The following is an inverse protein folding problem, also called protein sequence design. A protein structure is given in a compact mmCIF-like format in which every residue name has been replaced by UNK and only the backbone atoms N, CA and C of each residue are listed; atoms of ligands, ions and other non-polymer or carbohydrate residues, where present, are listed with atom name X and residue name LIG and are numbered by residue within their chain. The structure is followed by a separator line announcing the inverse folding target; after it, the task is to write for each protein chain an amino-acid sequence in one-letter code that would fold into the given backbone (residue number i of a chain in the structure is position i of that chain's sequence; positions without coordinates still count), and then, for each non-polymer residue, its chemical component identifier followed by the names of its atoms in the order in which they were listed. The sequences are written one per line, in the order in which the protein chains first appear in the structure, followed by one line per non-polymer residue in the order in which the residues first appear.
data_IF_682873714554
#
_entry.id   IF_682873714554
#
_cell.length_a   1.000
_cell.length_b   1.000
_cell.length_c   1.000
_cell.angle_alpha   90.00
_cell.angle_beta   90.00
_cell.angle_gamma   90.00
#
_symmetry.space_group_name_H-M   'P 1'
#
loop_
_entity.id
_entity.type
_entity.pdbx_description
1 polymer ?
#
# COMPACT_ATOMS: atom_id res chain seq x y z
N UNK A 1 -29.03 -0.91 17.27
CA UNK A 1 -29.19 -2.36 16.30
C UNK A 1 -27.59 -1.75 15.25
N UNK A 2 -27.15 -0.85 14.79
CA UNK A 2 -26.25 -0.32 13.84
C UNK A 2 -25.25 -0.51 14.70
N UNK A 3 -24.97 -0.07 16.12
CA UNK A 3 -23.36 -0.46 16.73
C UNK A 3 -22.58 -1.73 16.66
N UNK A 4 -23.75 -2.79 16.70
CA UNK A 4 -23.32 -4.27 16.52
C UNK A 4 -23.17 -4.41 15.29
N UNK A 5 -23.14 -3.44 14.27
CA UNK A 5 -23.15 -3.47 12.68
C UNK A 5 -21.40 -3.36 12.42
N UNK A 6 -21.34 -2.09 12.93
CA UNK A 6 -19.49 -1.43 12.66
C UNK A 6 -18.78 -2.23 13.71
N UNK A 7 -18.91 -2.48 14.78
CA UNK A 7 -18.68 -3.69 15.72
C UNK A 7 -17.66 -5.02 15.18
N UNK A 8 -18.67 -5.59 14.27
CA UNK A 8 -18.85 -6.83 13.94
C UNK A 8 -17.86 -6.83 12.62
N UNK A 9 -18.15 -5.57 12.04
CA UNK A 9 -17.25 -5.70 10.78
C UNK A 9 -15.66 -5.17 11.19
N UNK A 10 -15.39 -4.29 12.33
CA UNK A 10 -14.23 -4.59 12.73
C UNK A 10 -13.25 -5.10 13.27
N UNK A 11 -13.85 -6.21 14.23
CA UNK A 11 -13.69 -7.76 14.81
C UNK A 11 -13.49 -8.71 13.63
N UNK A 12 -14.21 -8.61 12.33
CA UNK A 12 -14.51 -9.53 11.10
C UNK A 12 -13.09 -9.16 10.53
N UNK A 13 -12.43 -7.77 9.94
CA UNK A 13 -11.47 -7.07 9.17
C UNK A 13 -10.21 -7.96 10.35
N UNK A 14 -10.26 -7.35 11.95
CA UNK A 14 -9.23 -7.72 12.63
C UNK A 14 -8.80 -9.40 12.56
N UNK A 15 -10.16 -9.87 12.39
CA UNK A 15 -9.78 -11.58 12.29
C UNK A 15 -9.24 -12.31 10.66
N UNK A 16 -9.48 -11.63 9.74
CA UNK A 16 -8.83 -11.68 8.42
C UNK A 16 -7.62 -11.63 8.31
N UNK A 17 -7.58 -10.21 8.75
CA UNK A 17 -6.35 -9.71 9.14
C UNK A 17 -4.67 -10.95 9.49
N UNK A 18 -5.58 -11.24 11.07
CA UNK A 18 -4.98 -12.66 11.62
C UNK A 18 -4.85 -13.38 11.01
N UNK A 19 -6.31 -13.96 10.03
CA UNK A 19 -6.00 -15.52 9.66
C UNK A 19 -5.27 -15.22 8.52
N UNK A 20 -4.52 -14.32 7.53
CA UNK A 20 -3.49 -13.78 6.74
C UNK A 20 -2.51 -13.72 7.31
N UNK A 21 -2.02 -13.67 8.56
CA UNK A 21 -0.88 -13.84 9.52
C UNK A 21 -0.69 -15.08 9.75
N UNK A 22 -1.63 -15.70 9.89
CA UNK A 22 -1.33 -17.18 10.10
C UNK A 22 -1.17 -18.19 8.85
N UNK A 23 -1.31 -17.41 7.65
CA UNK A 23 -0.95 -18.26 6.47
C UNK A 23 0.48 -18.51 6.15
N UNK A 24 1.41 -18.87 6.98
CA UNK A 24 2.42 -19.26 6.57
C UNK A 24 1.85 -20.87 6.14
N UNK A 25 1.77 -20.82 4.41
CA UNK A 25 1.61 -21.80 3.88
C UNK A 25 3.12 -23.02 3.67
N UNK A 26 2.87 -24.01 4.34
CA UNK A 26 4.03 -24.69 4.06
C UNK A 26 4.20 -24.80 2.19
N UNK A 27 5.29 -24.75 1.76
CA UNK A 27 5.60 -25.48 0.24
C UNK A 27 5.47 -26.79 0.74
N UNK A 28 4.29 -27.29 -0.21
CA UNK A 28 4.46 -28.18 -0.84
C UNK A 28 3.30 -28.70 -2.03
N UNK A 29 3.48 -29.23 -3.14
CA UNK A 29 3.45 -30.30 -4.21
C UNK A 29 2.22 -29.81 -5.20
N UNK A 30 2.57 -29.86 -6.61
CA UNK A 30 2.20 -30.52 -7.49
C UNK A 30 1.21 -29.55 -8.20
N UNK A 31 1.52 -29.01 -9.48
CA UNK A 31 0.65 -29.25 -11.01
C UNK A 31 2.12 -28.81 -11.75
N UNK A 32 1.87 -29.64 -13.21
CA UNK A 32 2.66 -30.03 -14.04
C UNK A 32 3.33 -29.34 -15.06
N UNK A 33 4.53 -29.84 -15.65
CA UNK A 33 5.16 -28.95 -16.58
C UNK A 33 4.79 -29.72 -17.86
N UNK A 34 4.75 -28.87 -18.78
CA UNK A 34 4.74 -28.43 -20.04
C UNK A 34 6.37 -28.94 -20.76
N UNK A 35 6.95 -29.64 -21.66
CA UNK A 35 8.01 -30.20 -22.43
C UNK A 35 8.64 -29.46 -23.27
N UNK A 36 9.85 -29.52 -23.36
CA UNK A 36 11.17 -29.25 -24.15
C UNK A 36 11.65 -27.91 -24.21
N UNK A 37 12.83 -27.23 -23.98
CA UNK A 37 14.38 -28.64 -24.43
C UNK A 37 15.33 -27.36 -24.46
N UNK A 38 16.32 -28.45 -23.74
CA UNK A 38 17.74 -27.74 -23.68
C UNK A 38 18.63 -26.68 -23.56
N UNK A 39 19.21 -25.95 -22.81
CA UNK A 39 20.93 -25.69 -22.62
C UNK A 39 21.58 -25.53 -20.98
N UNK A 40 22.01 -26.93 -20.50
CA UNK A 40 23.74 -26.84 -20.69
C UNK A 40 24.22 -25.62 -20.29
N UNK A 41 24.90 -25.08 -18.77
CA UNK A 41 25.50 -26.38 -17.98
C UNK A 41 26.47 -25.26 -17.21
N UNK A 42 26.93 -26.03 -16.04
CA UNK A 42 28.53 -25.81 -15.72
C UNK A 42 28.41 -24.98 -14.19
N UNK A 43 28.96 -25.59 -13.16
CA UNK A 43 29.66 -25.28 -11.51
C UNK A 43 30.67 -25.62 -11.55
N UNK A 44 31.91 -25.55 -10.56
CA UNK A 44 31.57 -24.24 -9.54
C UNK A 44 33.13 -23.69 -9.26
N UNK A 45 33.42 -22.51 -8.45
CA UNK A 45 34.55 -22.62 -7.19
C UNK A 45 33.81 -21.71 -6.40
N UNK A 46 34.64 -21.75 -5.08
CA UNK A 46 34.86 -22.13 -3.89
C UNK A 46 35.63 -21.19 -3.18
N UNK A 47 36.09 -20.70 -2.15
CA UNK A 47 36.99 -19.94 -1.09
C UNK A 47 36.79 -18.75 -0.48
N UNK A 48 36.96 -18.10 0.43
CA UNK A 48 37.48 -18.38 1.58
C UNK A 48 37.57 -17.89 2.88
N UNK A 49 38.67 -17.74 3.64
CA UNK A 49 38.12 -17.04 5.06
C UNK A 49 39.12 -16.35 4.83
N UNK A 50 39.34 -15.43 6.54
CA UNK A 50 39.81 -14.14 7.34
C UNK A 50 41.11 -13.48 7.17
N UNK A 51 40.35 -12.36 8.13
CA UNK A 51 41.16 -12.10 9.45
C UNK A 51 42.01 -10.41 9.05
N UNK A 52 41.91 -10.11 9.96
CA UNK A 52 42.23 -9.28 10.75
C UNK A 52 42.27 -7.70 11.81
N UNK A 53 42.87 -7.83 12.48
CA UNK A 53 42.23 -6.69 13.74
C UNK A 53 43.02 -5.48 14.21
N UNK A 54 42.20 -4.28 14.64
CA UNK A 54 42.32 -3.13 15.09
C UNK A 54 43.78 -2.30 15.33
N UNK A 55 43.60 -0.84 15.49
CA UNK A 55 42.77 -0.23 17.11
C UNK A 55 42.96 1.60 16.44
N UNK A 56 41.86 2.06 17.54
CA UNK A 56 42.19 3.80 17.56
C UNK A 56 42.19 4.71 16.77
N UNK A 57 41.50 5.82 17.00
CA UNK A 57 41.30 6.83 18.38
C UNK A 57 40.21 8.13 17.59
N UNK A 58 39.52 8.55 18.73
CA UNK A 58 38.52 9.39 17.85
C UNK A 58 38.24 10.82 17.36
N UNK A 59 37.19 11.32 16.47
CA UNK A 59 36.76 12.51 16.46
C UNK A 59 35.52 12.84 16.26
N UNK A 60 35.26 13.62 17.45
CA UNK A 60 34.27 14.99 17.38
C UNK A 60 32.66 14.36 16.98
N UNK A 61 31.89 13.70 17.76
CA UNK A 61 30.65 13.42 17.42
C UNK A 61 30.02 15.07 17.67
N UNK A 62 29.84 15.64 15.82
CA UNK A 62 29.44 16.59 15.52
C UNK A 62 27.81 15.54 15.52
N UNK A 63 27.10 15.99 16.85
CA UNK A 63 25.69 15.95 16.52
C UNK A 63 24.81 16.51 15.41
N UNK A 64 24.81 15.67 14.59
CA UNK A 64 23.69 16.01 12.96
C UNK A 64 22.61 15.66 14.00
N UNK A 65 21.64 16.40 14.85
CA UNK A 65 20.48 16.58 14.76
C UNK A 65 19.79 16.17 13.15
N UNK A 66 19.65 14.98 13.05
CA UNK A 66 18.84 14.46 11.68
C UNK A 66 17.20 14.54 12.41
N UNK A 67 17.23 15.72 11.91
CA UNK A 67 15.72 15.91 12.65
C UNK A 67 14.81 15.35 12.17
N UNK A 68 14.33 13.99 12.24
CA UNK A 68 13.80 12.88 11.73
C UNK A 68 11.98 13.74 11.98
N UNK A 69 12.00 13.99 10.66
CA UNK A 69 10.96 14.84 10.13
C UNK A 69 9.67 13.57 10.26
N UNK A 70 8.47 14.22 11.48
CA UNK A 70 7.52 13.24 11.66
C UNK A 70 6.68 12.88 10.45
N UNK A 71 6.85 11.87 9.74
CA UNK A 71 5.70 11.80 8.31
C UNK A 71 4.40 11.61 9.30
N UNK A 72 3.32 12.34 8.51
CA UNK A 72 1.63 12.24 9.29
C UNK A 72 1.30 11.43 10.22
N UNK A 73 0.37 12.10 10.74
CA UNK A 73 -0.70 12.16 11.73
C UNK A 73 -1.84 11.49 11.68
N UNK A 74 -1.47 9.93 11.43
CA UNK A 74 -2.95 9.24 10.88
C UNK A 74 -3.60 9.88 11.83
N UNK A 75 -5.09 9.79 11.30
CA UNK A 75 -6.30 10.53 11.85
C UNK A 75 -7.49 9.54 11.51
N UNK A 76 -7.71 8.09 12.45
CA UNK A 76 -8.68 7.58 12.20
C UNK A 76 -10.58 7.91 12.46
N UNK A 77 -10.90 8.19 10.94
CA UNK A 77 -12.16 8.23 11.28
C UNK A 77 -13.79 7.34 11.36
N UNK A 78 -14.40 7.95 12.13
CA UNK A 78 -15.84 6.49 11.95
C UNK A 78 -15.68 6.27 10.46
N UNK A 79 -15.80 4.45 9.96
CA UNK A 79 -16.58 4.02 9.55
C UNK A 79 -17.74 4.52 8.88
N UNK A 80 -18.44 5.09 9.75
CA UNK A 80 -20.06 5.84 8.80
C UNK A 80 -19.92 7.13 8.92
N UNK A 81 -18.22 7.36 8.83
CA UNK A 81 -18.11 9.06 8.34
C UNK A 81 -17.70 8.85 6.81
N UNK A 82 -17.24 7.86 6.70
CA UNK A 82 -16.73 7.59 5.24
C UNK A 82 -17.89 7.76 3.82
N UNK A 83 -17.58 8.98 3.60
CA UNK A 83 -18.28 9.21 2.11
C UNK A 83 -18.05 8.41 0.77
N UNK A 84 -19.22 8.63 0.14
CA UNK A 84 -19.02 7.99 -1.29
C UNK A 84 -19.23 8.80 -2.48
N UNK A 85 -19.22 9.50 -2.04
CA UNK A 85 -19.69 10.69 -3.29
C UNK A 85 -18.18 10.33 -4.70
N UNK A 86 -18.97 9.83 -5.72
CA UNK A 86 -17.96 9.78 -7.01
C UNK A 86 -17.99 11.35 -7.80
N UNK A 87 -16.53 11.50 -7.89
CA UNK A 87 -15.63 12.88 -8.15
C UNK A 87 -15.92 12.98 -9.74
N UNK A 88 -15.87 14.38 -10.27
CA UNK A 88 -15.67 14.56 -11.40
C UNK A 88 -14.28 15.02 -11.77
N UNK A 89 -13.65 14.06 -11.85
CA UNK A 89 -12.20 14.33 -11.23
C UNK A 89 -11.46 13.36 -12.46
N UNK A 90 -10.41 13.95 -12.69
CA UNK A 90 -9.72 13.34 -14.35
C UNK A 90 -9.21 11.98 -14.26
N UNK A 91 -8.97 10.96 -14.86
CA UNK A 91 -8.96 9.91 -15.14
C UNK A 91 -7.34 10.35 -15.95
N UNK A 92 -6.36 8.56 -15.73
CA UNK A 92 -5.26 8.56 -16.57
C UNK A 92 -4.38 9.22 -15.94
N UNK A 93 -2.82 8.86 -16.65
CA UNK A 93 -1.40 8.68 -15.60
C UNK A 93 -1.20 10.31 -15.23
N UNK A 94 -1.53 11.25 -16.24
CA UNK A 94 -1.23 12.34 -16.12
C UNK A 94 -2.02 12.74 -14.67
N UNK A 95 -3.03 12.57 -14.24
CA UNK A 95 -3.59 13.33 -13.33
C UNK A 95 -3.48 12.11 -12.23
N UNK A 96 -3.24 10.61 -11.87
CA UNK A 96 -2.56 10.63 -10.95
C UNK A 96 -0.95 10.65 -10.73
N UNK A 97 -0.32 11.68 -11.62
CA UNK A 97 0.57 12.03 -11.28
C UNK A 97 0.59 13.01 -10.09
N UNK A 98 -0.52 14.32 -10.57
CA UNK A 98 -1.07 15.13 -10.05
C UNK A 98 -1.39 15.19 -8.65
N UNK A 99 -2.24 14.15 -8.24
CA UNK A 99 -2.54 13.97 -7.10
C UNK A 99 -1.71 12.92 -6.19
N UNK A 100 -0.98 12.04 -6.62
CA UNK A 100 0.31 11.68 -5.81
C UNK A 100 1.04 12.54 -5.61
N UNK A 101 1.56 13.83 -6.11
CA UNK A 101 2.46 14.78 -6.04
C UNK A 101 1.52 15.47 -4.37
N UNK A 102 0.29 15.94 -5.18
CA UNK A 102 -0.71 16.95 -3.75
C UNK A 102 -1.19 15.86 -2.03
N UNK A 103 -1.06 14.46 -2.62
CA UNK A 103 -1.01 14.01 -1.30
C UNK A 103 0.47 13.41 -0.32
N UNK A 104 1.50 13.27 -1.20
CA UNK A 104 3.08 13.66 -0.47
C UNK A 104 3.03 15.22 -0.38
N UNK A 105 2.25 16.38 -0.36
CA UNK A 105 2.55 17.93 0.23
C UNK A 105 1.60 17.46 1.22
N UNK A 106 0.75 16.96 1.17
CA UNK A 106 -0.27 16.89 2.56
C UNK A 106 0.24 16.33 3.39
N UNK A 107 1.35 14.68 2.89
CA UNK A 107 2.05 14.00 3.99
C UNK A 107 3.07 14.65 4.52
N UNK A 108 3.55 16.07 3.64
CA UNK A 108 4.89 16.78 4.49
C UNK A 108 5.70 15.80 4.18
N UNK A 109 6.00 15.10 2.81
CA UNK A 109 7.32 14.10 2.43
C UNK A 109 7.38 15.05 0.93
N UNK A 110 8.88 16.12 1.82
CA UNK A 110 9.52 16.95 1.12
C UNK A 110 10.94 16.58 0.45
N UNK A 111 11.31 15.10 0.70
CA UNK A 111 12.38 14.48 0.45
C UNK A 111 12.68 14.21 -0.99
N UNK A 112 13.12 14.62 -1.94
CA UNK A 112 13.34 14.20 -3.41
C UNK A 112 13.11 12.82 -4.24
N UNK A 113 13.91 12.29 -3.46
CA UNK A 113 14.58 10.85 -3.31
C UNK A 113 13.22 9.90 -2.90
N UNK A 114 12.48 10.22 -1.93
CA UNK A 114 11.55 9.90 -1.53
C UNK A 114 9.73 10.21 -2.26
N UNK A 115 9.91 10.85 -2.57
CA UNK A 115 8.91 11.48 -3.39
C UNK A 115 8.95 11.05 -5.13
N UNK A 116 10.18 10.23 -5.34
CA UNK A 116 10.16 9.62 -6.86
C UNK A 116 10.25 8.22 -6.29
N UNK A 117 10.08 7.56 -5.04
CA UNK A 117 9.95 6.40 -4.94
C UNK A 117 8.27 5.98 -4.84
N UNK A 118 7.99 7.25 -4.19
CA UNK A 118 6.21 7.34 -3.77
C UNK A 118 5.82 7.41 -5.28
N UNK A 119 6.53 7.92 -6.00
CA UNK A 119 5.63 8.69 -7.65
C UNK A 119 5.68 7.15 -8.22
N UNK A 120 6.96 6.69 -8.59
CA UNK A 120 7.18 5.40 -9.36
C UNK A 120 6.37 3.89 -9.17
N UNK A 121 6.48 3.83 -7.66
CA UNK A 121 5.54 3.05 -6.67
C UNK A 121 3.72 2.85 -7.25
N UNK A 122 3.72 4.23 -6.85
CA UNK A 122 1.87 4.33 -7.02
C UNK A 122 1.34 4.21 -8.36
N UNK A 123 2.19 4.85 -9.49
CA UNK A 123 2.21 4.80 -10.61
C UNK A 123 1.39 3.59 -10.86
N UNK A 124 2.47 2.60 -10.89
CA UNK A 124 2.22 1.15 -10.90
C UNK A 124 1.21 0.60 -10.09
N UNK A 125 0.75 1.06 -9.00
CA UNK A 125 -0.26 0.34 -8.34
C UNK A 125 -1.72 0.83 -9.30
N UNK A 126 -1.44 2.14 -9.51
CA UNK A 126 -2.98 2.76 -9.46
C UNK A 126 -3.06 2.24 -11.14
N UNK A 127 -2.21 1.66 -12.06
CA UNK A 127 -2.90 1.89 -13.00
C UNK A 127 -2.93 -0.25 -13.15
N UNK A 128 -2.33 -0.69 -12.31
CA UNK A 128 -2.95 -1.90 -12.04
C UNK A 128 -4.39 -2.26 -11.33
N UNK A 129 -4.46 -1.44 -10.30
CA UNK A 129 -5.90 -1.59 -9.03
C UNK A 129 -6.96 -0.79 -9.92
N UNK A 130 -7.04 0.17 -10.89
CA UNK A 130 -8.07 1.14 -11.08
C UNK A 130 -7.88 1.27 -12.73
N UNK A 131 -7.13 0.94 -13.46
CA UNK A 131 -6.58 1.37 -14.71
C UNK A 131 -6.56 3.07 -14.84
N UNK A 132 -6.13 4.13 -13.73
CA UNK A 132 -6.04 4.92 -13.66
C UNK A 132 -7.37 6.27 -13.01
N UNK A 133 -8.46 4.88 -13.06
CA UNK A 133 -9.96 5.57 -12.75
C UNK A 133 -10.41 5.74 -11.55
N UNK A 134 -10.56 7.28 -11.01
CA UNK A 134 -10.83 7.76 -9.54
C UNK A 134 -11.61 7.30 -8.82
N UNK A 135 -13.20 6.75 -9.46
CA UNK A 135 -14.40 6.28 -9.59
C UNK A 135 -13.98 5.12 -9.75
N UNK A 136 -13.25 4.21 -10.37
CA UNK A 136 -13.59 2.42 -9.73
C UNK A 136 -13.94 2.17 -8.80
N UNK A 137 -14.43 0.56 -9.22
CA UNK A 137 -15.11 -0.17 -8.02
C UNK A 137 -15.08 -1.67 -8.15
N UNK A 138 -14.48 -1.99 -7.31
CA UNK A 138 -14.48 -3.82 -7.22
C UNK A 138 -15.73 -4.33 -7.05
N UNK A 139 -16.32 -5.09 -7.48
CA UNK A 139 -17.34 -5.44 -7.28
C UNK A 139 -17.49 -7.41 -7.12
N UNK A 140 -16.07 -8.18 -7.53
CA UNK A 140 -16.20 -9.21 -8.24
C UNK A 140 -15.25 -10.03 -6.92
N UNK A 141 -14.85 -9.60 -6.07
CA UNK A 141 -14.13 -10.33 -5.17
C UNK A 141 -14.58 -10.39 -3.99
N UNK A 142 -13.90 -11.19 -3.05
CA UNK A 142 -14.35 -11.33 -1.45
C UNK A 142 -14.84 -10.26 -0.60
N UNK A 143 -14.49 -9.10 -1.04
CA UNK A 143 -15.32 -8.15 -0.34
C UNK A 143 -16.29 -7.43 -0.37
N UNK A 144 -16.61 -7.98 -1.40
CA UNK A 144 -18.32 -7.65 -2.13
C UNK A 144 -19.23 -8.45 -1.20
N UNK A 145 -19.48 -7.53 -0.07
CA UNK A 145 -20.18 -7.96 1.45
C UNK A 145 -20.62 -6.78 1.97
N UNK A 146 -21.71 -7.11 2.84
CA UNK A 146 -22.39 -5.83 3.32
C UNK A 146 -23.29 -4.98 2.82
N UNK A 147 -24.06 -4.47 3.11
CA UNK A 147 -24.96 -3.16 2.82
C UNK A 147 -24.36 -2.70 1.63
N UNK A 148 -25.92 -2.23 0.65
CA UNK A 148 -25.69 -1.60 -0.36
C UNK A 148 -24.90 -0.08 -0.02
N UNK A 149 -24.38 0.90 -0.25
CA UNK A 149 -24.27 2.36 -0.06
C UNK A 149 -24.48 3.24 -1.14
N UNK A 150 -24.15 4.45 -0.66
CA UNK A 150 -24.53 5.81 -1.55
C UNK A 150 -24.02 5.53 -2.79
N UNK A 151 -23.30 4.63 -3.06
CA UNK A 151 -22.60 4.87 -4.71
C UNK A 151 -23.23 3.63 -5.68
N UNK A 152 -23.85 2.88 -5.04
CA UNK A 152 -25.06 1.57 -5.40
C UNK A 152 -23.92 0.37 -5.23
N UNK A 153 -22.56 0.25 -4.77
CA UNK A 153 -22.21 -0.99 -4.30
C UNK A 153 -22.09 -1.07 -2.83
N UNK A 154 -22.05 -2.98 -2.82
CA UNK A 154 -21.39 -3.08 -1.07
C UNK A 154 -20.68 -2.17 -0.37
N UNK A 155 -21.02 -2.14 0.93
CA UNK A 155 -19.78 -1.41 1.91
C UNK A 155 -18.04 -2.26 1.93
N UNK A 156 -18.04 -3.43 2.01
CA UNK A 156 -17.16 -4.09 1.84
C UNK A 156 -15.96 -3.69 0.60
N UNK A 157 -16.78 -3.66 -0.55
CA UNK A 157 -16.02 -3.28 -1.96
C UNK A 157 -14.62 -2.24 -1.96
N UNK A 158 -13.49 -2.39 -2.93
CA UNK A 158 -12.72 -1.56 -2.79
C UNK A 158 -12.99 -0.60 -4.10
N UNK A 159 -12.22 0.65 -3.24
CA UNK A 159 -13.00 1.85 -4.20
C UNK A 159 -11.55 2.70 -4.64
N UNK A 160 -11.35 3.58 -5.51
CA UNK A 160 -10.94 4.83 -6.03
C UNK A 160 -9.45 4.19 -6.53
N UNK A 161 -9.02 4.75 -6.91
CA UNK A 161 -7.71 4.95 -7.42
C UNK A 161 -6.59 3.57 -6.70
N UNK A 162 -6.41 3.96 -5.66
CA UNK A 162 -5.41 2.59 -4.60
C UNK A 162 -6.50 1.17 -4.41
N UNK A 163 -7.79 1.82 -4.66
CA UNK A 163 -8.98 0.04 -4.02
C UNK A 163 -8.63 0.12 -2.71
N UNK A 164 -9.29 1.17 -1.61
CA UNK A 164 -9.22 0.19 -0.44
C UNK A 164 -10.53 0.05 -0.38
N UNK A 165 -10.79 -0.69 0.66
CA UNK A 165 -11.90 -0.83 1.52
C UNK A 165 -12.48 0.67 1.92
N UNK A 166 -13.73 0.81 2.01
CA UNK A 166 -14.20 2.05 3.60
C UNK A 166 -13.14 1.66 4.69
N UNK A 167 -12.96 0.29 5.47
CA UNK A 167 -12.27 0.29 6.56
C UNK A 167 -11.00 0.77 6.62
N UNK A 168 -10.39 0.15 5.49
CA UNK A 168 -8.97 0.72 5.48
C UNK A 168 -8.87 2.04 5.29
N UNK A 169 -9.78 2.46 4.68
CA UNK A 169 -9.47 4.12 4.35
C UNK A 169 -10.10 4.61 5.58
N UNK A 170 -10.80 4.14 6.56
CA UNK A 170 -11.60 5.04 7.62
C UNK A 170 -10.31 4.65 8.82
N UNK A 171 -9.85 3.51 8.72
CA UNK A 171 -8.48 3.34 9.79
C UNK A 171 -7.28 3.89 9.77
N UNK A 172 -7.30 4.39 8.50
CA UNK A 172 -5.81 4.91 7.94
C UNK A 172 -6.06 6.67 7.39
N UNK A 173 -6.91 7.02 7.37
CA UNK A 173 -7.16 8.28 6.79
C UNK A 173 -5.93 9.40 7.71
N UNK A 174 -6.25 10.09 6.40
CA UNK A 174 -5.28 11.28 6.95
C UNK A 174 -5.55 12.76 7.58
N UNK A 175 -5.78 12.41 8.51
CA UNK A 175 -5.89 14.63 8.62
C UNK A 175 -5.54 15.26 7.65
N UNK A 176 -6.46 16.39 8.14
CA UNK A 176 -6.35 17.36 6.28
C UNK A 176 -6.94 16.93 5.03
N UNK A 177 -7.53 15.59 4.96
CA UNK A 177 -7.80 15.13 3.58
C UNK A 177 -9.45 15.07 4.15
N UNK A 178 -9.94 15.16 2.71
CA UNK A 178 -11.92 14.88 2.70
C UNK A 178 -11.98 13.46 3.17
N UNK A 179 -12.80 13.14 3.80
CA UNK A 179 -13.78 12.22 4.24
C UNK A 179 -14.16 11.04 2.62
N UNK A 180 -14.30 11.44 2.06
CA UNK A 180 -14.88 10.80 0.49
C UNK A 180 -13.72 9.92 0.35
N UNK A 181 -13.80 9.00 0.01
CA UNK A 181 -12.82 7.71 -0.24
C UNK A 181 -12.69 7.62 -1.62
N UNK A 182 -13.28 8.17 -2.36
CA UNK A 182 -13.31 8.74 -4.37
C UNK A 182 -12.34 9.82 -4.38
N UNK A 183 -12.00 10.73 -3.18
CA UNK A 183 -11.39 11.92 -2.98
C UNK A 183 -9.95 11.49 -3.66
N UNK A 184 -8.98 11.61 -4.41
CA UNK A 184 -8.04 11.16 -5.19
C UNK A 184 -7.07 11.36 -3.84
N UNK A 185 -7.01 12.74 -3.15
CA UNK A 185 -5.86 13.27 -2.17
C UNK A 185 -5.73 12.09 -1.49
N UNK A 186 -7.33 11.95 -0.64
CA UNK A 186 -7.82 11.08 0.92
C UNK A 186 -7.08 9.97 0.57
N UNK A 187 -7.85 9.22 -0.61
CA UNK A 187 -7.67 7.56 -0.97
C UNK A 187 -5.84 7.41 -1.33
N UNK A 188 -5.42 8.44 -1.77
CA UNK A 188 -3.86 7.82 -1.66
C UNK A 188 -2.66 8.01 -1.03
N UNK A 189 -3.21 9.58 0.33
CA UNK A 189 -2.91 9.69 1.36
C UNK A 189 -3.12 8.38 2.22
N UNK A 190 -4.31 7.89 2.51
CA UNK A 190 -4.34 6.61 3.31
C UNK A 190 -4.09 5.77 2.78
N UNK A 191 -3.71 5.38 1.58
CA UNK A 191 -3.33 4.43 1.25
C UNK A 191 -1.60 4.21 1.79
N UNK A 192 -1.10 5.44 1.17
CA UNK A 192 -0.24 5.64 1.76
C UNK A 192 0.86 5.36 3.66
N UNK A 193 -0.46 5.55 4.38
CA UNK A 193 -0.72 5.63 5.64
C UNK A 193 -0.50 3.84 5.82
N UNK A 194 -1.21 3.24 5.30
CA UNK A 194 -1.62 1.95 5.37
C UNK A 194 0.05 0.97 4.77
N UNK A 195 0.50 1.81 3.97
CA UNK A 195 1.59 1.26 3.60
C UNK A 195 3.16 0.60 4.80
N UNK A 196 2.92 2.23 5.75
CA UNK A 196 3.57 2.24 6.64
C UNK A 196 2.93 1.88 7.57
N UNK A 197 2.06 1.39 8.20
CA UNK A 197 1.04 1.03 9.07
C UNK A 197 0.86 -1.01 9.30
N UNK A 198 0.88 -1.07 7.99
CA UNK A 198 0.50 -2.57 8.13
C UNK A 198 1.32 -3.56 6.87
N UNK A 199 1.97 -2.91 6.27
CA UNK A 199 2.95 -3.39 5.20
C UNK A 199 4.40 -2.91 5.73
N UNK A 200 4.63 -2.28 6.68
CA UNK A 200 6.19 -1.64 7.06
C UNK A 200 7.01 -0.85 6.34
N UNK A 201 6.35 -0.79 5.40
CA UNK A 201 7.03 0.30 4.42
C UNK A 201 7.60 1.88 5.03
N UNK A 202 8.83 1.79 4.26
CA UNK A 202 9.96 2.86 4.78
C UNK A 202 9.39 4.30 4.64
N UNK A 203 9.37 5.63 5.42
CA UNK A 203 9.01 6.61 5.16
C UNK A 203 9.42 7.37 3.80
N UNK A 204 10.23 6.97 2.95
CA UNK A 204 10.89 7.15 1.92
C UNK A 204 10.71 6.06 0.76
N UNK A 205 9.88 5.30 1.16
CA UNK A 205 9.76 4.39 0.12
C UNK A 205 10.54 3.76 -0.52
N UNK A 206 11.80 3.16 -0.30
CA UNK A 206 12.82 3.01 -0.76
C UNK A 206 12.83 1.35 -0.99
N UNK A 207 12.11 0.71 0.15
CA UNK A 207 11.93 -0.56 0.49
C UNK A 207 10.40 -0.69 -0.27
N UNK A 208 9.45 0.18 -0.69
CA UNK A 208 8.01 -0.02 -1.31
C UNK A 208 7.64 -0.76 -2.33
N UNK A 209 8.42 -1.29 -3.09
CA UNK A 209 8.21 -2.60 -4.30
C UNK A 209 9.03 -3.61 -3.70
N UNK A 210 9.78 -3.93 -2.73
CA UNK A 210 10.30 -4.93 -2.48
C UNK A 210 9.30 -5.81 -1.70
N UNK A 211 8.17 -4.81 -0.61
CA UNK A 211 7.59 -4.97 0.42
C UNK A 211 6.40 -5.40 -0.18
N UNK A 212 5.58 -4.76 -1.37
CA UNK A 212 4.16 -4.44 -2.28
C UNK A 212 4.61 -4.47 -3.60
N UNK A 213 4.42 -5.83 -4.24
CA UNK A 213 4.00 -6.32 -5.48
C UNK A 213 3.55 -5.42 -6.17
N UNK A 214 2.45 -5.07 -5.85
CA UNK A 214 1.22 -4.39 -6.66
C UNK A 214 1.58 -3.08 -6.97
N UNK A 215 3.31 -2.51 -6.37
CA UNK A 215 3.92 -1.39 -6.66
C UNK A 215 5.14 -1.60 -7.74
N UNK A 216 5.20 -2.71 -7.89
CA UNK A 216 6.81 -3.61 -8.61
C UNK A 216 6.17 -3.79 -10.26
N UNK A 217 6.49 -2.94 -11.06
CA UNK A 217 6.54 -2.75 -12.50
C UNK A 217 6.98 -4.30 -13.41
N UNK A 218 8.26 -4.75 -12.17
CA UNK A 218 9.56 -5.90 -12.87
C UNK A 218 8.73 -7.39 -12.43
N UNK A 219 7.44 -7.19 -11.64
CA UNK A 219 6.94 -8.61 -11.27
C UNK A 219 5.16 -8.37 -11.51
N UNK A 220 5.02 -9.48 -11.79
CA UNK A 220 3.74 -10.03 -12.63
C UNK A 220 2.28 -9.04 -11.31
N UNK A 221 1.60 -8.43 -11.72
CA UNK A 221 -0.15 -8.60 -10.81
C UNK A 221 -0.04 -9.80 -9.78
N UNK A 222 -0.28 -9.47 -8.49
CA UNK A 222 -1.04 -10.72 -7.59
C UNK A 222 -2.19 -10.68 -7.15
N UNK A 223 -3.04 -11.18 -7.22
CA UNK A 223 -4.33 -11.02 -5.90
C UNK A 223 -4.33 -10.67 -5.04
N UNK A 224 -4.77 -10.12 -3.68
CA UNK A 224 -5.05 -9.75 -2.18
C UNK A 224 -5.61 -10.85 -1.69
#
# INVERSE_FOLDING_TARGET
QQHKVVAAYRARDARLAALLRTMTYPAQVGAPTPPGGTARGFLPSSGGLAGLTHPGHPHTMLTAHHGRAPVSNVSAIDLRDVRFDKTAAQRGPRAAKGAIGAALDVRGVNEPAARRNWMRGYLTLMRRESGFDPNAVNTDDINNRGPVVADGARLGCSRGWTQMTPGAFAENHQSGTSTNIYDQVANIAASMNRMLTHYGVSPDASDLQAKVQQTDPGRPPHGY
#
